data_IF_722177903154
#
_entry.id   IF_722177903154
#
_cell.length_a   1.000
_cell.length_b   1.000
_cell.length_c   1.000
_cell.angle_alpha   90.00
_cell.angle_beta   90.00
_cell.angle_gamma   90.00
#
_symmetry.space_group_name_H-M   'P 1'
#
loop_
_entity.id
_entity.type
_entity.pdbx_description
1 polymer ?
#
# COMPACT_ATOMS: atom_id res chain seq x y z
N UNK A 1 28.79 -17.73 -0.37
CA UNK A 1 28.12 -18.09 -1.94
C UNK A 1 28.40 -16.72 -2.99
N UNK A 2 28.73 -17.48 -3.60
CA UNK A 2 28.92 -15.84 -4.59
C UNK A 2 27.82 -15.21 -5.15
N UNK A 3 28.12 -13.44 -4.63
CA UNK A 3 27.37 -12.45 -4.43
C UNK A 3 26.08 -13.11 -5.70
N UNK A 4 26.61 -13.16 -7.02
CA UNK A 4 25.62 -13.18 -7.81
C UNK A 4 24.88 -14.08 -8.10
N UNK A 5 24.93 -15.52 -7.14
CA UNK A 5 23.70 -15.91 -6.53
C UNK A 5 22.65 -16.00 -5.84
N UNK A 6 23.51 -14.94 -4.79
CA UNK A 6 22.60 -14.30 -4.01
C UNK A 6 21.26 -13.73 -4.99
N UNK A 7 21.88 -12.62 -5.54
CA UNK A 7 20.95 -11.63 -6.29
C UNK A 7 20.03 -12.34 -6.96
N UNK A 8 20.27 -13.50 -7.58
CA UNK A 8 19.68 -14.38 -8.08
C UNK A 8 18.43 -14.94 -7.39
N UNK A 9 18.66 -15.58 -6.19
CA UNK A 9 17.85 -15.92 -5.41
C UNK A 9 16.64 -14.59 -4.69
N UNK A 10 17.27 -13.34 -5.00
CA UNK A 10 16.07 -12.63 -4.15
C UNK A 10 15.39 -12.55 -5.50
N UNK A 11 16.01 -12.04 -6.21
CA UNK A 11 15.60 -11.88 -7.98
C UNK A 11 14.01 -12.76 -7.84
N UNK A 12 14.36 -14.39 -7.64
CA UNK A 12 13.11 -15.11 -8.49
C UNK A 12 12.30 -15.32 -6.65
N UNK A 13 13.03 -15.22 -6.05
CA UNK A 13 11.63 -14.60 -4.79
C UNK A 13 10.82 -13.67 -4.93
N UNK A 14 11.51 -12.24 -5.21
CA UNK A 14 10.80 -11.15 -4.98
C UNK A 14 9.95 -11.64 -6.93
N UNK A 15 10.33 -12.42 -7.97
CA UNK A 15 9.09 -12.99 -9.09
C UNK A 15 8.05 -13.50 -8.69
N UNK A 16 8.28 -14.58 -7.22
CA UNK A 16 7.02 -15.33 -6.89
C UNK A 16 5.99 -14.15 -6.45
N UNK A 17 6.65 -13.46 -5.56
CA UNK A 17 6.00 -12.06 -4.20
C UNK A 17 4.53 -11.71 -5.74
N UNK A 18 5.45 -10.88 -6.80
CA UNK A 18 4.90 -10.34 -7.63
C UNK A 18 4.15 -10.96 -8.70
N UNK A 19 4.49 -12.26 -9.07
CA UNK A 19 3.24 -12.97 -9.29
C UNK A 19 2.08 -13.18 -8.73
N UNK A 20 2.03 -13.31 -7.46
CA UNK A 20 1.36 -13.53 -6.37
C UNK A 20 0.49 -12.80 -6.15
N UNK A 21 0.70 -11.50 -5.94
CA UNK A 21 0.15 -10.49 -4.81
C UNK A 21 -0.61 -9.81 -6.05
N UNK A 22 -2.12 -10.27 -5.51
CA UNK A 22 -3.44 -10.21 -5.93
C UNK A 22 -3.68 -9.36 -4.74
N UNK A 23 -4.60 -8.49 -5.22
CA UNK A 23 -5.71 -7.99 -4.11
C UNK A 23 -5.46 -6.40 -3.31
N UNK A 24 -4.04 -5.62 -3.68
CA UNK A 24 -3.21 -4.71 -3.24
C UNK A 24 -2.14 -4.97 -1.84
N UNK A 25 -2.10 -3.80 -1.62
CA UNK A 25 -0.60 -3.74 -0.82
C UNK A 25 -0.83 -4.90 0.54
N UNK A 26 -1.51 -4.55 1.41
CA UNK A 26 -2.21 -5.52 2.66
C UNK A 26 -2.10 -6.65 2.68
N UNK A 27 -3.20 -7.25 1.78
CA UNK A 27 -2.72 -8.47 0.79
C UNK A 27 -1.51 -9.29 0.77
N UNK A 28 -0.65 -8.24 -0.12
CA UNK A 28 0.73 -8.85 -0.47
C UNK A 28 2.05 -9.04 1.04
N UNK A 29 1.52 -8.35 2.05
CA UNK A 29 2.31 -8.84 2.91
C UNK A 29 2.61 -10.23 3.49
N UNK A 30 1.63 -11.33 3.68
CA UNK A 30 1.52 -12.64 4.13
C UNK A 30 2.16 -13.67 3.60
N UNK A 31 2.74 -12.75 1.85
CA UNK A 31 3.14 -13.36 1.21
C UNK A 31 4.68 -13.34 0.70
N UNK A 32 4.91 -11.62 0.89
CA UNK A 32 6.42 -11.56 1.18
C UNK A 32 6.90 -11.79 2.59
N UNK A 33 5.87 -11.95 3.54
CA UNK A 33 6.63 -12.83 4.76
C UNK A 33 6.62 -14.24 4.47
N UNK A 34 6.06 -15.08 3.92
CA UNK A 34 5.95 -16.36 3.39
C UNK A 34 7.64 -16.69 2.51
N UNK A 35 7.47 -15.96 1.64
CA UNK A 35 8.98 -15.61 0.80
C UNK A 35 9.96 -15.64 1.50
N UNK A 36 9.79 -14.24 1.97
CA UNK A 36 11.09 -14.11 2.67
C UNK A 36 11.45 -14.35 3.99
N UNK A 37 10.87 -14.74 5.12
CA UNK A 37 11.28 -15.91 6.23
C UNK A 37 10.94 -17.04 6.13
N UNK A 38 10.15 -17.79 5.41
CA UNK A 38 9.76 -19.45 5.36
C UNK A 38 10.68 -19.88 4.77
N UNK A 39 10.35 -19.54 3.39
CA UNK A 39 10.68 -20.49 2.08
C UNK A 39 12.14 -20.03 1.74
N UNK A 40 12.98 -18.42 1.98
CA UNK A 40 14.03 -17.66 1.50
C UNK A 40 15.31 -18.28 2.84
N UNK A 41 14.06 -17.92 3.65
CA UNK A 41 15.38 -17.86 5.11
C UNK A 41 16.21 -16.52 4.82
N UNK A 42 15.59 -15.27 4.35
CA UNK A 42 16.64 -14.40 4.28
C UNK A 42 16.37 -13.18 5.53
N UNK A 43 15.49 -13.63 6.42
CA UNK A 43 15.43 -12.72 7.37
C UNK A 43 15.17 -13.55 8.60
N UNK A 44 14.70 -13.18 9.62
CA UNK A 44 14.07 -13.89 11.15
C UNK A 44 12.35 -12.75 10.42
N UNK A 45 11.56 -13.74 11.54
CA UNK A 45 10.31 -12.74 11.81
C UNK A 45 10.33 -11.05 12.62
N UNK A 46 11.16 -11.18 13.40
CA UNK A 46 11.72 -10.02 13.87
C UNK A 46 11.94 -8.95 13.06
N UNK A 47 12.91 -9.21 12.38
CA UNK A 47 13.60 -8.34 11.59
C UNK A 47 12.16 -7.88 10.28
N UNK A 48 11.24 -8.62 9.77
CA UNK A 48 10.01 -8.51 9.42
C UNK A 48 9.59 -7.64 9.57
N UNK A 49 9.40 -7.87 11.03
CA UNK A 49 8.22 -6.45 11.57
C UNK A 49 8.48 -4.90 11.42
N UNK A 50 10.19 -5.27 11.93
CA UNK A 50 11.07 -4.26 12.30
C UNK A 50 10.79 -3.23 10.15
N UNK A 51 11.18 -3.75 9.48
CA UNK A 51 10.70 -4.03 8.20
C UNK A 51 9.20 -3.33 7.38
N UNK A 52 8.47 -4.37 8.17
CA UNK A 52 6.51 -3.41 8.00
C UNK A 52 6.74 -1.87 8.68
N UNK A 53 7.38 -2.37 9.74
CA UNK A 53 7.48 -0.68 10.54
C UNK A 53 7.88 0.77 9.75
N UNK A 54 8.92 0.25 9.30
CA UNK A 54 9.68 1.00 7.76
C UNK A 54 8.91 1.40 6.92
N UNK A 55 8.17 0.37 6.20
CA UNK A 55 7.52 0.88 4.96
C UNK A 55 6.15 1.23 5.44
N UNK A 56 5.84 1.41 6.75
CA UNK A 56 4.56 2.26 6.92
C UNK A 56 4.52 3.88 7.08
N UNK A 57 5.89 4.14 7.13
CA UNK A 57 6.71 5.33 7.32
C UNK A 57 7.02 6.09 5.89
N UNK A 58 7.37 4.78 5.22
CA UNK A 58 8.19 4.83 4.11
C UNK A 58 6.98 5.62 2.66
N UNK A 59 6.69 6.80 1.96
CA UNK A 59 5.79 7.11 1.10
C UNK A 59 6.14 5.99 -0.39
N UNK A 60 5.13 5.36 -0.85
CA UNK A 60 5.16 3.98 -1.46
C UNK A 60 4.61 2.91 -1.58
N UNK A 61 4.27 2.27 -2.64
CA UNK A 61 3.90 0.86 -2.92
C UNK A 61 4.48 -0.18 -1.92
N UNK A 62 3.82 -0.27 -0.96
CA UNK A 62 4.66 -1.25 0.84
C UNK A 62 5.39 -2.33 -0.04
N UNK A 63 4.65 -3.23 -1.43
CA UNK A 63 5.38 -4.38 -1.91
C UNK A 63 6.39 -3.88 -2.67
N UNK A 64 6.56 -3.01 -3.05
CA UNK A 64 7.80 -2.18 -3.53
C UNK A 64 8.97 -1.70 -2.68
N UNK A 65 8.33 -1.34 -1.48
CA UNK A 65 9.14 -0.71 -0.12
C UNK A 65 10.23 -2.03 0.19
N UNK A 66 8.77 -2.83 0.55
CA UNK A 66 9.48 -4.24 1.29
C UNK A 66 10.73 -4.75 -0.33
N UNK A 67 10.66 -4.97 -1.17
CA UNK A 67 11.30 -5.56 -1.85
C UNK A 67 12.68 -4.87 -2.09
N UNK A 68 12.54 -4.01 -2.14
CA UNK A 68 13.67 -2.71 -2.11
C UNK A 68 14.53 -2.90 -0.58
N UNK A 69 13.89 -2.76 0.25
CA UNK A 69 14.65 -3.28 1.76
C UNK A 69 15.01 -4.34 2.19
N UNK A 70 14.29 -5.43 1.41
CA UNK A 70 14.91 -6.80 1.73
C UNK A 70 15.98 -6.87 0.89
N UNK A 71 16.07 -6.47 -0.82
CA UNK A 71 17.47 -6.30 -1.16
C UNK A 71 18.04 -5.76 -0.93
N UNK A 72 18.06 -4.53 -0.64
CA UNK A 72 19.11 -4.11 0.31
C UNK A 72 19.92 -4.32 1.25
N UNK A 73 19.16 -4.74 2.28
CA UNK A 73 19.90 -5.84 3.25
C UNK A 73 21.08 -7.01 2.77
N UNK A 74 20.19 -7.76 2.10
CA UNK A 74 20.88 -8.72 1.83
C UNK A 74 22.14 -8.60 0.64
N UNK A 75 21.99 -7.47 -0.28
CA UNK A 75 23.13 -7.49 -0.80
C UNK A 75 23.69 -6.23 -2.19
N UNK A 76 23.14 -5.07 -0.84
CA UNK A 76 23.58 -3.61 -1.40
C UNK A 76 22.03 -3.27 -2.22
N UNK A 77 22.96 -2.36 -3.33
CA UNK A 77 22.64 -1.86 -4.13
C UNK A 77 21.68 -2.72 -5.21
N UNK A 78 22.79 -3.89 -5.77
CA UNK A 78 22.63 -4.87 -6.95
C UNK A 78 21.07 -5.68 -5.93
N UNK A 79 21.26 -5.85 -5.14
CA UNK A 79 20.10 -6.77 -4.38
C UNK A 79 18.48 -6.13 -4.45
N UNK A 80 18.86 -4.82 -3.68
CA UNK A 80 17.27 -4.04 -4.08
C UNK A 80 16.95 -3.70 -5.68
N UNK A 81 17.80 -3.47 -6.74
CA UNK A 81 17.29 -3.53 -8.24
C UNK A 81 16.58 -4.63 -8.72
N UNK A 82 17.35 -5.80 -7.99
CA UNK A 82 16.86 -7.01 -8.01
C UNK A 82 15.56 -7.66 -7.73
N UNK A 83 15.53 -7.48 -6.23
CA UNK A 83 14.27 -7.30 -5.79
C UNK A 83 13.33 -6.74 -6.26
N UNK A 84 13.46 -5.42 -6.32
CA UNK A 84 12.30 -4.58 -7.69
C UNK A 84 11.93 -4.82 -8.82
N UNK A 85 12.48 -5.00 -9.53
CA UNK A 85 12.63 -5.53 -10.73
C UNK A 85 11.91 -6.57 -10.47
N UNK A 86 12.97 -7.66 -9.89
CA UNK A 86 11.80 -9.09 -9.81
C UNK A 86 10.01 -9.03 -8.96
N UNK A 87 10.05 -7.99 -8.67
CA UNK A 87 8.76 -7.77 -8.16
C UNK A 87 7.23 -7.20 -9.08
N UNK A 88 8.43 -6.36 -10.10
CA UNK A 88 7.40 -6.17 -10.96
C UNK A 88 7.22 -6.36 -12.43
N UNK A 89 8.24 -7.14 -12.62
CA UNK A 89 8.61 -7.77 -14.09
C UNK A 89 6.80 -8.57 -14.20
N UNK A 90 6.60 -9.79 -13.41
CA UNK A 90 5.54 -10.49 -13.43
C UNK A 90 4.10 -9.70 -13.62
N UNK A 91 3.73 -8.68 -13.40
CA UNK A 91 2.65 -7.42 -12.67
C UNK A 91 2.94 -6.59 -14.63
N UNK A 92 3.98 -6.19 -14.61
CA UNK A 92 3.96 -5.71 -16.16
C UNK A 92 3.73 -6.65 -17.11
N UNK A 93 4.05 -7.95 -17.43
CA UNK A 93 3.74 -8.78 -18.25
C UNK A 93 2.61 -8.72 -18.24
N UNK A 94 1.77 -9.35 -17.75
CA UNK A 94 0.49 -9.43 -17.60
C UNK A 94 -0.66 -8.20 -17.84
N UNK A 95 -0.39 -6.96 -17.11
CA UNK A 95 -0.84 -5.67 -17.88
C UNK A 95 -0.49 -5.30 -19.25
N UNK A 96 0.79 -5.81 -20.08
CA UNK A 96 1.05 -5.30 -21.08
C UNK A 96 -0.01 -6.69 -22.19
N UNK A 97 0.07 -7.98 -21.52
CA UNK A 97 -0.74 -8.68 -22.56
C UNK A 97 -2.07 -8.65 -22.29
N UNK A 98 -2.50 -7.79 -21.00
CA UNK A 98 -3.80 -7.60 -20.95
C UNK A 98 -4.36 -6.49 -22.09
N UNK A 99 -3.58 -5.37 -22.29
CA UNK A 99 -3.46 -3.86 -22.85
C UNK A 99 -3.54 -4.31 -24.46
N UNK A 100 -2.80 -6.04 -24.56
CA UNK A 100 -3.27 -6.15 -26.38
C UNK A 100 -4.80 -7.06 -26.28
N UNK A 101 -4.66 -7.59 -25.67
CA UNK A 101 -5.91 -8.30 -25.80
C UNK A 101 -7.15 -7.67 -25.47
N UNK A 102 -7.55 -5.81 -24.93
CA UNK A 102 -8.42 -5.48 -24.75
C UNK A 102 -8.25 -4.53 -26.13
N UNK A 103 -7.48 -4.15 -26.16
CA UNK A 103 -7.41 -3.25 -27.67
C UNK A 103 -7.83 -4.06 -28.94
N UNK A 104 -7.60 -5.42 -29.16
CA UNK A 104 -8.89 -6.34 -29.72
C UNK A 104 -9.43 -6.67 -29.50
N UNK A 105 -10.49 -5.90 -28.70
CA UNK A 105 -11.62 -7.08 -28.33
C UNK A 105 -12.52 -5.73 -27.30
N UNK A 106 -11.81 -4.60 -27.53
CA UNK A 106 -12.42 -3.17 -26.94
C UNK A 106 -13.72 -3.08 -27.47
N UNK A 107 -14.43 -3.50 -28.67
CA UNK A 107 -15.73 -3.24 -29.32
C UNK A 107 -17.08 -4.44 -28.85
N UNK A 108 -15.95 -5.52 -27.82
CA UNK A 108 -16.94 -6.27 -27.71
C UNK A 108 -18.15 -6.12 -26.41
N UNK A 109 -19.53 -6.00 -26.45
CA UNK A 109 -19.92 -5.62 -25.26
C UNK A 109 -19.53 -7.19 -23.83
N UNK A 110 -19.11 -7.91 -24.23
CA UNK A 110 -18.47 -8.80 -23.23
C UNK A 110 -17.66 -8.11 -22.63
N UNK A 111 -16.13 -8.07 -23.03
CA UNK A 111 -15.17 -6.58 -22.76
C UNK A 111 -15.66 -5.31 -22.30
N UNK A 112 -16.46 -5.17 -22.72
CA UNK A 112 -17.52 -3.17 -22.00
C UNK A 112 -17.69 -3.70 -20.90
N UNK A 113 -19.21 -4.76 -20.71
CA UNK A 113 -19.76 -5.31 -20.00
C UNK A 113 -18.44 -5.56 -17.86
N UNK A 114 -17.82 -6.33 -18.58
CA UNK A 114 -16.17 -6.84 -17.71
C UNK A 114 -15.31 -5.66 -17.42
N UNK A 115 -15.25 -4.23 -18.09
CA UNK A 115 -14.51 -3.10 -17.70
C UNK A 115 -15.37 -2.35 -17.07
N UNK A 116 -17.22 -2.13 -17.10
CA UNK A 116 -18.03 -1.63 -16.26
C UNK A 116 -18.22 -2.17 -14.91
N UNK A 117 -18.21 -3.39 -14.94
CA UNK A 117 -18.51 -4.01 -13.33
C UNK A 117 -17.02 -3.93 -12.62
N UNK A 118 -15.79 -3.98 -13.03
CA UNK A 118 -14.69 -4.17 -11.95
C UNK A 118 -14.44 -2.30 -11.98
N UNK A 119 -15.04 -1.22 -12.79
CA UNK A 119 -15.22 -0.26 -12.52
C UNK A 119 -16.01 0.03 -10.97
N UNK A 120 -17.62 -0.37 -11.40
CA UNK A 120 -18.03 -0.40 -9.88
C UNK A 120 -18.04 -1.15 -8.57
N UNK A 121 -16.79 -2.61 -8.79
CA UNK A 121 -16.25 -2.84 -7.68
C UNK A 121 -15.16 -1.90 -6.98
N UNK A 122 -14.21 -1.61 -7.71
CA UNK A 122 -13.30 -0.35 -7.23
C UNK A 122 -14.08 0.81 -6.33
N UNK A 123 -15.07 1.26 -7.24
CA UNK A 123 -15.83 2.09 -6.69
C UNK A 123 -16.65 1.84 -5.23
N UNK A 124 -17.25 0.83 -4.98
CA UNK A 124 -17.17 -0.16 -3.89
C UNK A 124 -16.53 -0.35 -2.98
N UNK A 125 -15.62 -0.78 -3.47
CA UNK A 125 -14.15 -0.62 -2.52
C UNK A 125 -13.52 0.48 -1.86
N UNK A 126 -13.36 1.80 -2.73
CA UNK A 126 -13.21 2.83 -1.96
C UNK A 126 -14.42 3.37 -0.94
N UNK A 127 -15.55 3.21 -1.49
CA UNK A 127 -16.19 3.18 -0.67
C UNK A 127 -16.55 3.18 0.64
N UNK A 128 -16.18 1.56 0.98
CA UNK A 128 -16.03 0.88 2.23
C UNK A 128 -15.30 1.43 2.53
N UNK A 129 -13.65 1.38 2.13
CA UNK A 129 -12.45 2.09 3.05
C UNK A 129 -12.90 3.01 3.53
N UNK A 130 -13.38 4.31 2.93
CA UNK A 130 -13.51 5.19 3.15
C UNK A 130 -14.31 5.48 4.71
N UNK A 131 -15.30 4.64 4.54
CA UNK A 131 -16.43 4.36 5.90
C UNK A 131 -15.61 3.88 6.64
N UNK A 132 -14.91 2.74 6.56
CA UNK A 132 -14.35 2.23 7.84
C UNK A 132 -13.41 2.95 8.12
N UNK A 133 -12.27 3.79 7.51
CA UNK A 133 -11.30 4.63 7.73
C UNK A 133 -12.13 5.54 9.25
N UNK A 134 -13.43 6.01 8.08
CA UNK A 134 -13.77 7.47 8.77
C UNK A 134 -14.69 6.79 10.16
N UNK A 135 -15.35 5.48 9.97
CA UNK A 135 -15.87 5.01 11.37
C UNK A 135 -14.79 4.82 12.73
N UNK A 136 -13.30 4.45 11.76
CA UNK A 136 -12.31 3.76 12.99
C UNK A 136 -11.29 5.01 13.50
N UNK A 137 -11.71 6.21 12.89
CA UNK A 137 -11.14 7.76 12.71
C UNK A 137 -12.50 8.40 13.98
N UNK A 138 -13.27 8.27 13.99
CA UNK A 138 -14.50 8.39 14.93
C UNK A 138 -14.54 7.82 16.51
N UNK A 139 -14.69 6.67 15.85
CA UNK A 139 -14.69 4.88 17.24
C UNK A 139 -13.44 4.35 16.89
N UNK A 140 -12.64 4.60 17.85
CA UNK A 140 -11.15 4.03 17.72
C UNK A 140 -11.38 2.67 19.19
N UNK A 141 -11.49 1.52 18.26
CA UNK A 141 -11.47 0.17 19.15
C UNK A 141 -11.01 0.16 20.49
N UNK A 142 -11.57 0.05 21.29
CA UNK A 142 -11.37 -0.14 23.15
C UNK A 142 -11.15 1.34 23.54
N UNK A 143 -11.88 2.30 23.04
CA UNK A 143 -11.90 3.49 23.44
C UNK A 143 -13.63 4.01 24.19
N UNK A 144 -13.24 4.36 25.65
CA UNK A 144 -15.05 4.74 25.51
C UNK A 144 -15.27 6.69 24.68
N UNK A 145 -16.14 6.45 23.78
CA UNK A 145 -16.50 7.79 23.30
C UNK A 145 -16.61 9.22 23.89
N UNK A 146 -15.57 9.78 23.56
CA UNK A 146 -15.18 10.67 24.18
C UNK A 146 -16.23 11.51 23.40
N UNK A 147 -17.37 12.26 23.72
CA UNK A 147 -17.97 13.12 22.41
C UNK A 147 -17.59 14.29 21.80
N UNK A 148 -16.08 14.85 23.08
CA UNK A 148 -15.43 16.03 22.83
C UNK A 148 -14.40 15.53 21.55
N UNK A 149 -13.93 14.03 21.66
CA UNK A 149 -12.86 13.70 20.76
C UNK A 149 -13.71 13.64 19.19
N UNK A 150 -14.83 12.79 19.28
CA UNK A 150 -15.79 12.51 18.42
C UNK A 150 -15.50 14.08 17.42
N UNK A 151 -16.25 15.19 18.04
CA UNK A 151 -16.60 16.31 17.80
C UNK A 151 -15.36 17.26 17.02
N UNK A 152 -14.34 16.90 17.36
CA UNK A 152 -13.17 17.70 17.11
C UNK A 152 -12.66 17.13 15.53
N UNK A 153 -12.72 15.39 15.78
CA UNK A 153 -12.18 14.67 14.46
C UNK A 153 -13.21 15.02 13.10
N UNK A 154 -14.64 15.11 13.47
CA UNK A 154 -15.72 15.54 12.68
C UNK A 154 -14.93 17.33 12.17
N UNK A 155 -14.71 17.64 12.95
CA UNK A 155 -14.74 19.41 13.07
C UNK A 155 -13.79 19.27 11.98
N UNK A 156 -12.42 19.07 12.49
CA UNK A 156 -11.08 18.44 11.31
C UNK A 156 -11.43 17.91 9.70
N UNK A 157 -12.42 16.72 9.83
CA UNK A 157 -12.48 16.25 8.82
C UNK A 157 -13.12 17.20 7.69
N UNK A 158 -14.11 18.13 8.52
CA UNK A 158 -15.02 18.91 7.57
C UNK A 158 -14.37 20.21 7.19
N UNK A 159 -13.51 20.36 7.96
CA UNK A 159 -12.44 21.50 7.55
C UNK A 159 -11.34 21.32 6.54
N UNK A 160 -11.12 20.41 6.15
CA UNK A 160 -10.25 19.25 5.63
C UNK A 160 -10.27 19.28 3.94
N UNK A 161 -12.17 18.70 4.23
CA UNK A 161 -13.09 18.16 3.27
C UNK A 161 -12.91 20.26 2.49
N UNK A 162 -13.37 20.98 3.31
CA UNK A 162 -13.84 22.69 2.89
C UNK A 162 -12.43 23.29 2.21
N UNK A 163 -11.27 22.88 2.74
CA UNK A 163 -9.94 23.13 2.24
C UNK A 163 -9.55 22.77 0.96
N UNK A 164 -9.92 21.36 0.75
CA UNK A 164 -9.50 20.95 -0.19
C UNK A 164 -10.51 21.03 -1.43
N UNK A 165 -11.63 20.94 -0.96
CA UNK A 165 -12.69 21.48 -2.03
C UNK A 165 -12.81 22.88 -3.14
N UNK A 166 -12.67 23.80 -1.78
CA UNK A 166 -12.85 25.37 -2.21
C UNK A 166 -11.94 25.61 -2.62
N UNK A 167 -10.92 25.89 -1.43
CA UNK A 167 -9.55 26.28 -1.92
C UNK A 167 -8.81 26.12 -2.77
N UNK A 168 -8.67 24.17 -3.18
CA UNK A 168 -8.42 23.98 -4.29
C UNK A 168 -6.86 23.16 -3.62
N UNK A 169 -6.86 23.65 -2.96
CA UNK A 169 -5.25 23.41 -1.66
C UNK A 169 -5.23 22.02 -2.28
N UNK A 170 -3.52 21.58 -2.17
CA UNK A 170 -3.38 20.56 -2.63
C UNK A 170 -3.07 19.33 -1.37
N UNK A 171 -3.40 18.06 -1.49
CA UNK A 171 -3.79 17.11 -0.53
C UNK A 171 -2.85 17.44 0.84
N UNK A 172 -1.41 17.48 0.13
CA UNK A 172 -0.22 17.40 1.03
C UNK A 172 -0.09 18.43 2.04
N UNK A 173 -0.08 19.78 2.00
CA UNK A 173 -0.30 20.72 2.89
C UNK A 173 -1.93 20.50 3.71
N UNK A 174 -2.50 20.08 3.70
CA UNK A 174 -3.80 19.84 3.87
C UNK A 174 -3.76 18.83 5.37
N UNK A 175 -3.00 17.78 4.66
CA UNK A 175 -2.65 16.83 5.82
C UNK A 175 -1.33 16.67 6.68
N UNK A 176 -0.70 17.78 6.52
CA UNK A 176 0.38 18.02 7.61
C UNK A 176 0.42 18.92 8.39
N UNK A 177 -0.89 19.98 7.98
CA UNK A 177 -1.34 20.84 8.57
C UNK A 177 -2.46 20.29 9.99
N UNK A 178 -3.13 19.01 9.74
CA UNK A 178 -3.84 18.32 10.43
C UNK A 178 -3.37 17.49 11.02
N UNK A 179 -2.32 17.15 10.64
CA UNK A 179 -1.27 16.37 11.61
C UNK A 179 -0.41 17.13 12.53
N UNK A 180 0.30 18.23 12.54
CA UNK A 180 0.09 19.29 13.46
C UNK A 180 -0.54 19.52 14.47
N UNK A 181 -1.55 20.17 13.92
CA UNK A 181 -2.75 20.17 15.10
C UNK A 181 -3.32 19.46 15.70
N UNK A 182 -3.89 18.45 14.90
CA UNK A 182 -3.47 17.09 15.98
C UNK A 182 -2.55 16.72 16.99
N UNK A 183 -1.35 16.66 17.03
CA UNK A 183 -0.16 17.14 17.92
C UNK A 183 -0.32 17.56 19.40
N UNK A 184 -0.45 19.20 18.62
CA UNK A 184 -1.17 20.40 19.61
C UNK A 184 -1.78 19.54 20.34
N UNK A 185 -2.99 19.66 19.52
CA UNK A 185 -4.43 19.13 20.64
C UNK A 185 -4.00 18.42 21.96
N UNK A 186 -3.41 16.65 21.30
CA UNK A 186 -2.80 16.10 22.02
C UNK A 186 -1.98 16.61 23.59
N UNK A 187 -0.82 17.13 22.60
CA UNK A 187 -0.50 18.17 23.88
C UNK A 187 -1.03 18.75 24.84
N UNK A 188 -1.87 19.55 24.52
CA UNK A 188 -2.74 19.91 25.24
C UNK A 188 -4.23 19.44 26.43
N UNK A 189 -3.85 17.96 26.22
CA UNK A 189 -4.52 17.42 27.53
C UNK A 189 -6.18 17.12 26.64
N UNK A 190 -6.60 17.10 25.29
CA UNK A 190 -7.19 16.37 24.93
C UNK A 190 -7.12 15.69 24.15
#
# INVERSE_FOLDING_TARGET
MSDVTLILRIFVAFVRVGALAFGGAYAAIPLVEQEVVTNAGFMTYSEFVDLLALDEITPGPILINSATFVGMKLAGIPGAVAATLGCILVPCIVAILLLFLFRKYKDTTLVQSIVLTLKCMALALIVSTMVKLGMNAVMPEGSTVEVVRTAYVMAVMCAAFYLMHWKKLSPLPVMLGCGVLNVVVTRLGM
#
